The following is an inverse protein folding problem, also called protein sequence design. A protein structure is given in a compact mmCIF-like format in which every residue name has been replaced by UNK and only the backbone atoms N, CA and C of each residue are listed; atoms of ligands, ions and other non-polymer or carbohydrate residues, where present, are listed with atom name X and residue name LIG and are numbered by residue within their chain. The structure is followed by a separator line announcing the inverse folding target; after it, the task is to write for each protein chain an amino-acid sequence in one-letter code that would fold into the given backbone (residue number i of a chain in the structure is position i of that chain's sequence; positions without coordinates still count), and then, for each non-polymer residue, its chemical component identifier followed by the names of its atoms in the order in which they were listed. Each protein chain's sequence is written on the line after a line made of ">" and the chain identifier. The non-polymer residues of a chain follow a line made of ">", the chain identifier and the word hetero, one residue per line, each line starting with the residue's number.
data_IF_116568075028
#
_entry.id   IF_116568075028
#
_cell.length_a   1.000
_cell.length_b   1.000
_cell.length_c   1.000
_cell.angle_alpha   90.00
_cell.angle_beta   90.00
_cell.angle_gamma   90.00
#
_symmetry.space_group_name_H-M   'P 1'
#
loop_
_entity.id
_entity.type
_entity.pdbx_description
1 polymer ?
#
# COMPACT_ATOMS: atom_id res chain seq x y z
N UNK A 1 76.33 25.70 -6.42
CA UNK A 1 75.59 26.20 -5.36
C UNK A 1 73.97 25.99 -5.71
N UNK A 2 73.49 25.44 -6.71
CA UNK A 2 72.09 25.20 -7.06
C UNK A 2 71.67 24.07 -6.97
N UNK A 3 72.52 23.01 -7.29
CA UNK A 3 72.40 21.90 -7.04
C UNK A 3 71.53 21.33 -5.64
N UNK A 4 72.53 21.20 -4.85
CA UNK A 4 72.26 20.85 -3.31
C UNK A 4 71.19 21.43 -2.81
N UNK A 5 70.37 22.47 -3.31
CA UNK A 5 69.22 23.62 -2.85
C UNK A 5 68.10 22.77 -3.73
N UNK A 6 68.09 22.04 -4.70
CA UNK A 6 66.88 21.16 -5.36
C UNK A 6 67.06 19.33 -4.80
N UNK A 7 68.22 18.98 -3.81
CA UNK A 7 68.04 17.76 -3.58
C UNK A 7 67.49 17.53 -2.01
N UNK A 8 67.52 19.20 -1.14
CA UNK A 8 66.68 19.09 0.05
C UNK A 8 65.55 19.60 0.12
N UNK A 9 65.27 20.58 -1.00
CA UNK A 9 63.91 20.28 -1.13
C UNK A 9 62.91 19.13 -1.42
N UNK A 10 63.74 18.74 -2.71
CA UNK A 10 63.09 17.16 -2.62
C UNK A 10 62.97 16.22 -1.84
N UNK A 11 63.84 16.03 -0.98
CA UNK A 11 63.51 15.10 0.04
C UNK A 11 62.66 15.72 1.12
N UNK A 12 62.88 16.97 1.22
CA UNK A 12 61.65 17.46 2.66
C UNK A 12 60.54 17.87 1.92
N UNK A 13 60.24 18.03 0.82
CA UNK A 13 58.85 17.41 0.27
C UNK A 13 58.50 15.92 0.43
N UNK A 14 59.31 15.24 0.32
CA UNK A 14 58.73 13.61 0.36
C UNK A 14 58.90 13.53 1.67
N UNK A 15 59.46 13.72 2.35
CA UNK A 15 59.07 13.43 4.06
C UNK A 15 57.84 14.45 4.51
N UNK A 16 57.62 15.29 3.99
CA UNK A 16 56.21 16.22 4.42
C UNK A 16 55.12 15.39 4.18
N UNK A 17 54.97 15.08 2.88
CA UNK A 17 53.66 14.01 1.83
C UNK A 17 53.93 12.63 2.96
N UNK A 18 54.97 12.46 3.44
CA UNK A 18 55.16 11.24 4.05
C UNK A 18 54.22 11.31 5.37
N UNK A 19 54.58 12.06 6.38
CA UNK A 19 53.55 12.43 7.27
C UNK A 19 52.76 12.95 7.41
N UNK A 20 52.40 13.34 6.45
CA UNK A 20 50.81 14.06 6.32
C UNK A 20 49.82 12.64 6.27
N UNK A 21 49.95 11.50 5.22
CA UNK A 21 49.77 10.71 4.98
C UNK A 21 49.42 9.53 6.41
N UNK A 22 50.64 9.90 6.91
CA UNK A 22 50.44 8.85 8.17
C UNK A 22 50.05 9.27 9.13
N UNK A 23 49.61 10.81 9.36
CA UNK A 23 48.65 11.28 10.36
C UNK A 23 47.41 10.87 9.92
N UNK A 24 47.29 11.14 9.04
CA UNK A 24 45.93 11.08 7.74
C UNK A 24 45.53 9.30 8.45
N UNK A 25 46.56 8.66 8.16
CA UNK A 25 45.75 6.69 8.47
C UNK A 25 45.69 6.81 10.05
N UNK A 26 46.19 7.68 10.82
CA UNK A 26 45.95 7.23 12.35
C UNK A 26 44.65 8.02 13.08
N UNK A 27 44.32 9.66 12.48
CA UNK A 27 43.30 9.83 12.24
C UNK A 27 41.97 8.92 12.07
N UNK A 28 42.47 8.79 10.47
CA UNK A 28 41.54 7.76 9.80
C UNK A 28 40.86 6.45 10.91
N UNK A 29 42.01 5.54 10.76
CA UNK A 29 41.89 4.59 11.93
C UNK A 29 41.14 4.78 13.40
N UNK A 30 41.69 5.69 14.07
CA UNK A 30 40.98 5.65 15.10
C UNK A 30 39.40 6.76 15.29
N UNK A 31 39.21 7.39 14.14
CA UNK A 31 37.67 7.65 13.76
C UNK A 31 36.73 6.83 13.18
N UNK A 32 37.47 5.63 12.50
CA UNK A 32 37.06 4.46 11.94
C UNK A 32 36.74 3.55 13.35
N UNK A 33 37.42 3.65 14.13
CA UNK A 33 36.97 2.57 15.36
C UNK A 33 35.78 3.13 16.34
N UNK A 34 35.62 4.18 16.48
CA UNK A 34 34.53 5.27 17.15
C UNK A 34 33.12 5.37 16.42
N UNK A 35 33.65 5.60 15.19
CA UNK A 35 32.53 5.34 13.97
C UNK A 35 31.87 4.27 13.78
N UNK A 36 32.50 3.09 13.92
CA UNK A 36 31.95 1.80 13.96
C UNK A 36 31.25 1.34 15.64
N UNK A 37 32.20 1.51 16.36
CA UNK A 37 31.50 1.56 17.86
C UNK A 37 30.34 2.17 18.10
N UNK A 38 30.29 3.83 17.59
CA UNK A 38 29.05 4.74 17.53
C UNK A 38 28.11 3.91 16.03
N UNK A 39 28.05 3.38 15.52
CA UNK A 39 27.56 2.94 14.60
C UNK A 39 26.63 1.22 15.13
N UNK A 40 27.63 0.89 15.76
CA UNK A 40 27.19 -0.84 16.44
C UNK A 40 25.80 -0.22 17.45
N UNK A 41 26.60 0.74 18.18
CA UNK A 41 24.96 1.25 19.50
C UNK A 41 24.62 2.39 18.89
N UNK A 42 24.16 2.84 17.84
CA UNK A 42 23.51 4.28 17.79
C UNK A 42 22.65 3.14 16.53
N UNK A 43 22.57 1.80 15.61
CA UNK A 43 22.06 1.09 15.37
C UNK A 43 20.94 0.32 15.96
N UNK A 44 21.72 -0.46 16.81
CA UNK A 44 21.19 -0.79 17.93
C UNK A 44 19.54 -0.58 18.58
N UNK A 45 20.16 0.73 18.90
CA UNK A 45 18.83 1.95 19.70
C UNK A 45 17.99 2.17 18.43
N UNK A 46 18.55 2.72 17.46
CA UNK A 46 17.32 2.98 16.38
C UNK A 46 16.58 1.93 15.46
N UNK A 47 16.98 0.65 15.93
CA UNK A 47 16.11 -0.11 15.35
C UNK A 47 15.08 -1.02 16.06
N UNK A 48 15.37 -0.85 17.39
CA UNK A 48 14.88 -1.29 18.53
C UNK A 48 13.27 0.15 18.64
N UNK A 49 13.97 1.34 18.30
CA UNK A 49 13.04 2.84 18.66
C UNK A 49 11.33 2.53 17.53
N UNK A 50 12.25 1.63 16.58
CA UNK A 50 11.23 1.53 15.45
C UNK A 50 10.28 0.53 15.32
N UNK A 51 10.68 -0.98 15.84
CA UNK A 51 9.73 -2.11 16.15
C UNK A 51 9.10 -1.96 17.14
N UNK A 52 9.47 -1.34 17.92
CA UNK A 52 8.25 -0.97 19.36
C UNK A 52 7.51 0.17 18.53
N UNK A 53 7.83 1.50 18.13
CA UNK A 53 6.70 1.93 17.92
C UNK A 53 5.77 1.21 16.95
N UNK A 54 6.36 0.39 15.35
CA UNK A 54 5.86 -0.48 14.68
C UNK A 54 4.46 -1.27 15.32
N UNK A 55 4.94 -2.04 16.76
CA UNK A 55 3.87 -2.98 17.23
C UNK A 55 3.01 -2.19 18.00
N UNK A 56 3.21 -1.34 18.75
CA UNK A 56 1.90 -0.38 19.18
C UNK A 56 1.25 0.12 17.96
N UNK A 57 1.47 0.51 17.14
CA UNK A 57 0.88 1.08 15.92
C UNK A 57 -0.46 -0.43 15.90
N UNK A 58 0.41 -1.40 15.55
CA UNK A 58 -0.57 -2.36 15.11
C UNK A 58 -1.89 -3.04 16.22
N UNK A 59 -0.87 -2.82 17.62
CA UNK A 59 -2.17 -3.09 18.39
C UNK A 59 -2.95 -1.93 18.81
N UNK A 60 -2.68 -0.88 18.35
CA UNK A 60 -3.66 0.29 18.39
C UNK A 60 -4.85 0.20 17.64
N UNK A 61 -4.57 -0.47 16.42
CA UNK A 61 -5.20 -0.52 15.13
C UNK A 61 -6.05 -1.89 15.11
N UNK A 62 -5.56 -3.14 15.62
CA UNK A 62 -6.69 -4.35 16.62
C UNK A 62 -7.42 -3.55 17.13
N UNK A 63 -6.98 -2.91 18.02
CA UNK A 63 -8.08 -2.20 19.07
C UNK A 63 -9.13 -1.60 18.44
N UNK A 64 -8.72 -0.80 17.51
CA UNK A 64 -10.01 0.04 16.95
C UNK A 64 -10.65 -0.81 16.15
N UNK A 65 -10.33 -1.59 15.47
CA UNK A 65 -11.64 -2.61 14.05
C UNK A 65 -12.03 -3.47 15.18
N UNK A 66 -11.79 -3.89 16.30
CA UNK A 66 -12.22 -4.78 16.58
C UNK A 66 -13.49 -3.78 17.42
N UNK A 67 -12.85 -2.83 18.06
CA UNK A 67 -14.08 -1.79 18.52
C UNK A 67 -15.00 -1.53 17.77
N UNK A 68 -15.02 -1.10 16.38
CA UNK A 68 -15.55 -0.66 15.21
C UNK A 68 -17.25 -2.03 14.68
N UNK A 69 -16.18 -3.30 15.15
CA UNK A 69 -17.62 -4.08 15.12
C UNK A 69 -18.18 -4.57 16.34
N UNK A 70 -17.76 -3.87 17.10
CA UNK A 70 -18.44 -4.50 18.89
C UNK A 70 -18.39 -5.44 19.19
N UNK A 71 -17.06 -6.06 19.38
CA UNK A 71 -16.44 -7.04 19.44
C UNK A 71 -15.72 -6.99 20.60
N UNK A 72 -15.85 -7.83 21.73
CA UNK A 72 -15.22 -7.41 23.23
C UNK A 72 -13.66 -8.35 23.10
N UNK A 73 -12.86 -8.01 23.89
CA UNK A 73 -11.88 -9.37 23.54
C UNK A 73 -11.87 -10.47 23.86
N UNK A 74 -13.07 -10.60 24.72
CA UNK A 74 -13.36 -12.26 24.65
C UNK A 74 -13.66 -12.45 23.45
N UNK A 75 -14.32 -11.59 22.69
CA UNK A 75 -14.94 -12.52 21.63
C UNK A 75 -14.03 -12.70 20.63
N UNK A 76 -12.70 -11.48 20.35
CA UNK A 76 -11.83 -11.86 19.69
C UNK A 76 -10.85 -12.92 20.02
N UNK A 77 -10.73 -13.54 21.29
CA UNK A 77 -10.32 -14.15 22.00
C UNK A 77 -10.71 -15.60 21.10
N UNK A 78 -11.83 -15.85 21.64
CA UNK A 78 -12.48 -17.07 21.46
C UNK A 78 -12.56 -17.07 19.89
N UNK A 79 -12.70 -16.17 18.82
CA UNK A 79 -12.56 -16.25 17.36
C UNK A 79 -11.35 -16.98 16.82
N UNK A 80 -10.41 -16.49 17.84
CA UNK A 80 -8.95 -17.05 17.86
C UNK A 80 -8.44 -18.19 18.54
N UNK A 81 -9.09 -19.12 19.19
CA UNK A 81 -8.69 -20.09 20.41
C UNK A 81 -7.35 -19.66 21.06
N UNK A 82 -7.79 -18.44 21.54
CA UNK A 82 -6.88 -17.70 22.42
C UNK A 82 -7.68 -17.16 23.91
N UNK A 83 -7.11 -16.60 24.63
CA UNK A 83 -7.42 -16.17 25.78
C UNK A 83 -7.98 -15.11 25.78
N UNK A 84 -8.27 -14.68 26.41
CA UNK A 84 -8.99 -13.10 27.07
C UNK A 84 -7.51 -12.25 27.37
N UNK A 85 -6.51 -12.84 28.21
CA UNK A 85 -5.34 -12.32 28.72
C UNK A 85 -4.28 -12.10 27.34
N UNK A 86 -4.66 -13.02 26.51
CA UNK A 86 -3.72 -13.08 25.12
C UNK A 86 -3.90 -11.62 24.47
N UNK A 87 -5.27 -11.65 24.49
CA UNK A 87 -5.87 -10.33 23.45
C UNK A 87 -5.73 -9.34 24.27
N UNK A 88 -5.48 -9.17 25.58
CA UNK A 88 -5.12 -7.97 26.55
C UNK A 88 -3.80 -7.61 26.70
N UNK A 89 -2.67 -8.34 26.47
CA UNK A 89 -1.52 -8.54 26.29
C UNK A 89 -1.22 -7.71 24.81
N UNK A 90 -1.77 -8.33 24.07
CA UNK A 90 -1.36 -7.81 22.66
C UNK A 90 -1.91 -6.42 22.68
N UNK A 91 -3.19 -5.99 23.13
CA UNK A 91 -3.66 -4.66 22.73
C UNK A 91 -2.81 -3.51 23.31
N UNK A 92 -2.37 -4.10 24.71
CA UNK A 92 -1.01 -3.48 25.32
C UNK A 92 0.37 -3.08 25.09
N UNK A 93 0.41 -3.62 23.90
CA UNK A 93 1.95 -3.98 23.19
C UNK A 93 3.08 -5.24 24.21
N UNK A 94 2.35 -5.63 24.92
CA UNK A 94 3.19 -6.32 25.94
C UNK A 94 3.93 -7.91 25.28
N UNK A 95 3.41 -8.48 24.30
CA UNK A 95 3.48 -9.51 23.23
C UNK A 95 3.48 -9.00 21.70
N UNK A 96 4.35 -9.41 20.68
CA UNK A 96 4.25 -9.38 19.51
C UNK A 96 3.07 -10.44 19.12
N UNK A 97 2.57 -10.44 17.77
CA UNK A 97 1.84 -10.98 17.39
C UNK A 97 2.37 -11.12 16.26
N UNK A 98 1.80 -12.81 16.11
CA UNK A 98 2.76 -13.46 14.77
C UNK A 98 2.31 -13.32 13.65
N UNK A 99 2.91 -12.92 12.23
CA UNK A 99 2.63 -12.83 11.09
C UNK A 99 0.72 -13.32 10.60
N UNK A 100 0.77 -15.01 11.30
CA UNK A 100 0.00 -15.98 10.93
C UNK A 100 -1.40 -15.48 12.19
N UNK A 101 -1.43 -14.90 13.10
CA UNK A 101 -2.09 -14.35 13.95
C UNK A 101 -2.77 -12.81 13.19
N UNK A 102 -1.93 -12.27 12.76
CA UNK A 102 -2.09 -11.08 12.33
C UNK A 102 -3.27 -11.10 10.83
N UNK A 103 -2.67 -11.98 10.54
CA UNK A 103 -3.74 -12.50 8.65
C UNK A 103 -4.73 -12.56 9.60
N UNK A 104 -5.21 -14.06 10.08
CA UNK A 104 -6.63 -14.17 10.91
C UNK A 104 -7.33 -13.07 11.23
N UNK A 105 -6.83 -12.31 12.22
CA UNK A 105 -7.43 -11.08 12.48
C UNK A 105 -7.93 -10.19 11.68
N UNK A 106 -7.02 -10.04 10.32
CA UNK A 106 -7.38 -9.08 8.74
C UNK A 106 -8.25 -9.57 8.61
N UNK A 107 -8.68 -11.25 8.51
CA UNK A 107 -10.03 -11.43 7.74
C UNK A 107 -11.01 -11.72 9.05
N UNK A 108 -11.10 -11.82 9.86
CA UNK A 108 -12.21 -11.52 11.29
C UNK A 108 -12.70 -9.90 11.11
N UNK A 109 -11.75 -9.55 11.38
CA UNK A 109 -11.98 -8.07 11.08
C UNK A 109 -12.32 -7.11 9.81
N UNK A 110 -12.46 -7.90 8.82
CA UNK A 110 -12.43 -8.00 7.32
C UNK A 110 -11.53 -6.72 7.05
N UNK A 111 -10.01 -6.18 7.35
CA UNK A 111 -9.77 -5.13 7.15
C UNK A 111 -8.21 -6.06 6.38
N UNK A 112 -7.64 -4.95 5.63
CA UNK A 112 -6.56 -5.35 4.98
C UNK A 112 -5.42 -5.65 6.13
N UNK A 113 -4.18 -6.33 5.83
CA UNK A 113 -3.19 -6.60 6.09
C UNK A 113 -2.22 -5.22 6.79
N UNK A 114 -2.44 -4.49 6.04
CA UNK A 114 -1.57 -3.02 5.70
C UNK A 114 -2.14 -2.12 6.59
N UNK A 115 -3.79 -2.49 6.93
CA UNK A 115 -4.21 -1.14 7.78
C UNK A 115 -3.50 -1.22 9.40
N UNK A 116 -3.32 -2.39 9.38
CA UNK A 116 -2.08 -2.23 11.03
C UNK A 116 -0.93 -1.74 11.15
N UNK A 117 -0.34 -1.80 10.13
CA UNK A 117 1.19 -0.76 9.81
C UNK A 117 0.86 0.74 9.96
N UNK A 118 -0.32 1.16 10.01
CA UNK A 118 -0.98 2.77 10.07
C UNK A 118 -0.49 3.56 9.10
N UNK A 119 -0.15 2.41 7.41
CA UNK A 119 -0.45 3.31 6.97
C UNK A 119 -2.05 3.61 6.32
N UNK A 120 -2.43 4.68 6.62
CA UNK A 120 -3.60 4.86 5.84
C UNK A 120 -3.70 4.66 4.26
N UNK A 121 -4.09 3.45 3.97
CA UNK A 121 -3.95 2.55 2.78
C UNK A 121 -5.03 3.44 1.85
N UNK A 122 -4.98 4.73 1.13
CA UNK A 122 -5.65 5.70 0.50
C UNK A 122 -6.72 6.43 1.21
N UNK A 123 -7.02 7.03 0.87
CA UNK A 123 -8.27 8.03 1.26
C UNK A 123 -8.88 7.43 1.62
N UNK A 124 -10.58 7.82 3.09
CA UNK A 124 -11.43 6.94 2.69
C UNK A 124 -12.31 6.22 1.62
N UNK A 125 -12.30 7.00 0.71
CA UNK A 125 -13.12 6.46 -0.88
C UNK A 125 -12.54 5.21 -1.00
N UNK A 126 -11.00 5.04 -0.57
CA UNK A 126 -10.44 3.75 -0.76
C UNK A 126 -11.05 2.38 0.18
N UNK A 127 -10.67 3.11 0.95
CA UNK A 127 -11.36 1.99 2.15
C UNK A 127 -12.98 1.57 2.55
N UNK A 128 -13.75 2.34 1.70
CA UNK A 128 -14.83 2.50 1.54
C UNK A 128 -15.46 1.28 0.08
N UNK A 129 -14.69 1.40 -0.85
CA UNK A 129 -14.74 0.37 -1.83
C UNK A 129 -14.14 -0.80 -1.42
N UNK A 130 -12.76 -0.68 -0.81
CA UNK A 130 -12.46 -1.79 -0.51
C UNK A 130 -13.62 -3.07 0.15
N UNK A 131 -14.16 -2.53 1.37
CA UNK A 131 -15.02 -2.88 2.24
C UNK A 131 -16.26 -3.52 1.29
N UNK A 132 -16.99 -2.45 0.01
CA UNK A 132 -17.81 -3.05 -0.52
C UNK A 132 -17.70 -4.17 -1.24
N UNK A 133 -16.08 -3.96 -2.05
CA UNK A 133 -15.43 -5.30 -2.60
C UNK A 133 -15.28 -6.80 -1.64
N UNK A 134 -14.58 -6.70 -0.90
CA UNK A 134 -14.76 -7.77 -0.17
C UNK A 134 -16.25 -8.57 0.52
N UNK A 135 -16.84 -7.60 0.76
CA UNK A 135 -18.41 -8.16 0.82
C UNK A 135 -18.85 -9.18 -0.36
N UNK A 136 -18.33 -9.17 -1.70
CA UNK A 136 -18.73 -9.69 -2.77
C UNK A 136 -18.52 -11.27 -3.28
N UNK A 137 -19.37 -11.63 -3.45
CA UNK A 137 -18.80 -13.55 -3.55
C UNK A 137 -17.33 -13.16 -4.86
N UNK A 138 -16.99 -13.76 -4.99
CA UNK A 138 -14.98 -14.52 -5.30
C UNK A 138 -15.61 -13.61 -6.68
N UNK A 139 -16.41 -14.44 -7.58
CA UNK A 139 -16.84 -14.64 -8.76
C UNK A 139 -17.16 -12.96 -9.23
N UNK A 140 -17.97 -12.72 -8.50
CA UNK A 140 -18.30 -10.97 -8.53
C UNK A 140 -17.50 -9.99 -8.25
N UNK A 141 -16.19 -9.98 -7.53
CA UNK A 141 -15.30 -9.19 -7.06
C UNK A 141 -13.99 -9.00 -8.20
N UNK A 142 -14.02 -10.64 -8.82
CA UNK A 142 -13.23 -10.90 -9.96
C UNK A 142 -13.61 -9.88 -11.33
N UNK A 143 -14.86 -10.50 -11.20
CA UNK A 143 -15.56 -9.77 -12.60
C UNK A 143 -15.33 -7.99 -12.31
N UNK A 144 -15.92 -7.61 -11.62
CA UNK A 144 -15.61 -5.89 -10.89
C UNK A 144 -14.02 -5.68 -11.24
N UNK A 145 -13.14 -6.13 -10.85
CA UNK A 145 -11.78 -5.88 -10.71
C UNK A 145 -10.92 -5.90 -11.84
N UNK A 146 -11.48 -6.78 -12.77
CA UNK A 146 -11.39 -7.03 -14.47
C UNK A 146 -11.55 -5.91 -14.96
N UNK A 147 -13.13 -5.52 -15.03
CA UNK A 147 -13.19 -4.71 -15.50
C UNK A 147 -13.03 -3.32 -15.12
N UNK A 148 -12.63 -2.82 -14.12
CA UNK A 148 -12.08 -1.31 -13.08
C UNK A 148 -10.44 -1.48 -14.41
N UNK A 149 -9.55 -2.74 -13.86
CA UNK A 149 -8.64 -2.87 -14.40
C UNK A 149 -8.35 -2.72 -16.25
N UNK A 150 -9.42 -2.94 -16.96
CA UNK A 150 -9.57 -2.66 -18.22
C UNK A 150 -9.55 -1.35 -18.22
N UNK A 151 -10.89 -0.66 -17.73
CA UNK A 151 -10.89 1.10 -17.89
C UNK A 151 -9.95 1.65 -17.57
N UNK A 152 -9.30 1.55 -17.00
CA UNK A 152 -7.80 2.03 -15.84
C UNK A 152 -6.94 1.93 -17.06
N UNK A 153 -6.54 0.91 -17.82
CA UNK A 153 -5.44 0.57 -19.36
C UNK A 153 -6.22 1.68 -20.33
N UNK A 154 -7.56 1.02 -20.43
CA UNK A 154 -7.83 2.26 -21.41
C UNK A 154 -7.39 3.49 -21.44
N UNK A 155 -7.68 4.21 -20.66
CA UNK A 155 -7.34 5.33 -19.84
C UNK A 155 -6.58 5.76 -19.89
N UNK A 156 -5.22 5.21 -19.34
CA UNK A 156 -3.85 5.08 -19.41
C UNK A 156 -3.25 5.53 -20.98
N UNK A 157 -4.03 4.43 -21.82
CA UNK A 157 -3.43 4.39 -22.92
C UNK A 157 -4.09 5.58 -23.85
N UNK A 158 -5.36 5.69 -23.92
CA UNK A 158 -5.98 7.41 -23.85
C UNK A 158 -5.33 8.80 -23.87
N UNK A 159 -4.65 8.50 -22.28
CA UNK A 159 -4.37 10.33 -21.86
C UNK A 159 -2.79 10.15 -22.43
N UNK A 160 -2.28 8.76 -22.42
CA UNK A 160 -0.98 9.34 -23.11
C UNK A 160 -1.15 9.36 -24.97
N UNK A 161 -1.92 9.00 -25.50
CA UNK A 161 -2.44 9.61 -27.02
C UNK A 161 -2.84 10.81 -27.04
N UNK A 162 -3.17 11.19 -26.06
CA UNK A 162 -3.83 12.49 -26.32
C UNK A 162 -2.41 13.50 -25.63
N UNK A 163 -1.67 13.62 -24.96
CA UNK A 163 -0.13 14.00 -24.65
C UNK A 163 1.00 13.97 -25.25
N UNK A 164 1.07 12.61 -26.06
CA UNK A 164 2.17 12.22 -26.98
C UNK A 164 1.63 11.72 -28.23
N UNK A 165 1.17 12.15 -28.72
CA UNK A 165 0.44 11.13 -29.72
C UNK A 165 1.62 10.15 -30.98
N UNK A 166 2.91 10.86 -30.92
CA UNK A 166 4.18 10.46 -31.27
C UNK A 166 4.96 8.97 -30.44
N UNK A 167 4.23 9.01 -29.29
CA UNK A 167 4.79 8.36 -28.51
C UNK A 167 3.96 6.85 -28.10
N UNK A 168 3.11 6.65 -28.92
CA UNK A 168 2.07 5.79 -29.64
C UNK A 168 2.93 4.97 -30.32
N UNK A 169 3.29 3.81 -29.98
CA UNK A 169 4.37 2.59 -30.99
C UNK A 169 2.83 1.74 -31.48
N UNK A 170 3.01 0.98 -32.54
CA UNK A 170 2.14 -0.36 -33.57
C UNK A 170 1.79 -1.15 -32.19
N UNK A 171 2.46 -1.15 -31.04
CA UNK A 171 2.67 -2.04 -30.15
C UNK A 171 1.66 -2.21 -28.99
N UNK A 172 1.53 -0.69 -28.80
CA UNK A 172 0.60 -0.03 -28.12
C UNK A 172 -0.88 0.41 -28.57
N UNK A 173 -0.59 0.39 -29.97
CA UNK A 173 -1.83 0.54 -30.66
C UNK A 173 -2.69 -0.60 -30.52
N UNK A 174 -1.98 -1.80 -30.76
CA UNK A 174 -2.53 -3.15 -31.18
C UNK A 174 -2.87 -3.28 -29.14
N UNK A 175 -2.10 -3.39 -28.32
CA UNK A 175 -2.76 -3.44 -26.70
C UNK A 175 -4.09 -2.79 -26.86
N UNK A 176 -4.10 -1.65 -27.27
CA UNK A 176 -4.79 -0.53 -27.05
C UNK A 176 -6.73 -1.42 -27.54
N UNK A 177 -6.33 -1.92 -29.05
CA UNK A 177 -7.45 -2.40 -29.36
C UNK A 177 -8.03 -3.88 -29.11
N UNK A 178 -6.58 -4.60 -28.54
CA UNK A 178 -6.98 -6.05 -28.02
C UNK A 178 -7.57 -5.77 -26.59
N UNK A 179 -7.29 -4.81 -25.83
CA UNK A 179 -7.99 -4.50 -24.75
C UNK A 179 -9.72 -4.06 -24.81
N UNK A 180 -9.93 -3.30 -25.66
CA UNK A 180 -10.97 -2.01 -26.25
C UNK A 180 -11.87 -2.89 -26.56
N UNK A 181 -12.08 -3.80 -27.77
CA UNK A 181 -12.45 -5.35 -28.28
C UNK A 181 -13.48 -5.68 -27.06
N UNK A 182 -12.68 -6.50 -26.44
CA UNK A 182 -13.16 -6.92 -25.09
C UNK A 182 -14.40 -6.37 -23.83
N UNK A 183 -13.97 -5.24 -24.14
CA UNK A 183 -14.73 -4.09 -23.07
C UNK A 183 -15.96 -3.64 -23.71
N UNK A 184 -15.61 -3.45 -25.08
CA UNK A 184 -17.00 -2.77 -25.68
C UNK A 184 -18.59 -4.28 -25.91
N UNK A 185 -17.63 -4.83 -26.41
CA UNK A 185 -18.41 -5.97 -26.16
C UNK A 185 -19.52 -6.78 -24.86
N UNK A 186 -18.15 -6.42 -23.94
CA UNK A 186 -18.85 -6.51 -22.61
C UNK A 186 -19.81 -5.69 -22.17
N UNK A 187 -20.11 -4.36 -22.50
CA UNK A 187 -20.73 -2.82 -21.98
C UNK A 187 -21.87 -3.27 -22.90
N UNK A 188 -21.84 -3.58 -24.50
CA UNK A 188 -23.29 -3.93 -25.16
C UNK A 188 -23.49 -5.36 -24.56
N UNK A 189 -22.75 -6.30 -23.86
CA UNK A 189 -24.05 -7.64 -23.45
C UNK A 189 -24.59 -6.76 -21.74
N UNK A 190 -24.37 -6.06 -21.09
CA UNK A 190 -24.65 -5.51 -20.14
C UNK A 190 -25.61 -4.79 -20.19
N UNK A 191 -25.61 -3.75 -21.40
CA UNK A 191 -26.55 -2.75 -22.05
C UNK A 191 -27.84 -3.62 -22.08
N UNK A 192 -27.77 -4.30 -22.69
CA UNK A 192 -29.36 -5.74 -23.67
C UNK A 192 -29.54 -6.06 -22.32
N UNK A 193 -28.62 -6.89 -21.01
CA UNK A 193 -29.16 -7.48 -19.78
C UNK A 193 -29.73 -6.33 -19.22
N UNK A 194 -29.35 -4.84 -19.00
CA UNK A 194 -30.41 -4.05 -18.30
C UNK A 194 -31.66 -3.86 -19.18
N UNK A 195 -31.61 -3.75 -20.56
CA UNK A 195 -32.65 -3.18 -20.84
C UNK A 195 -33.75 -4.89 -20.88
N UNK A 196 -33.70 -5.88 -20.67
CA UNK A 196 -34.09 -6.89 -20.42
C UNK A 196 -34.83 -6.46 -19.03
N UNK A 197 -33.44 -6.07 -18.26
CA UNK A 197 -34.35 -6.38 -16.32
C UNK A 197 -35.11 -4.96 -16.24
N UNK A 198 -34.80 -4.23 -17.24
CA UNK A 198 -35.47 -2.98 -17.34
C UNK A 198 -36.96 -3.09 -17.33
N UNK A 199 -37.29 -3.75 -18.63
CA UNK A 199 -38.48 -4.46 -19.15
C UNK A 199 -39.42 -5.25 -17.88
N UNK A 200 -38.47 -5.92 -17.76
CA UNK A 200 -39.19 -6.99 -16.60
C UNK A 200 -39.70 -5.97 -15.09
N UNK A 201 -39.01 -5.15 -14.67
CA UNK A 201 -39.22 -4.08 -14.02
C UNK A 201 -40.50 -3.38 -14.25
N UNK A 202 -40.57 -2.98 -15.43
CA UNK A 202 -41.72 -1.74 -16.03
C UNK A 202 -42.82 -2.84 -15.76
N UNK A 203 -43.17 -4.22 -16.51
CA UNK A 203 -43.69 -4.94 -16.34
C UNK A 203 -44.14 -5.07 -15.32
N UNK A 204 -43.36 -5.46 -14.26
CA UNK A 204 -44.44 -6.09 -13.27
C UNK A 204 -44.96 -4.43 -12.41
N UNK A 205 -44.51 -3.31 -12.63
CA UNK A 205 -44.93 -2.41 -11.65
C UNK A 205 -46.20 -1.82 -12.41
N UNK A 206 -45.90 -1.98 -13.80
CA UNK A 206 -47.60 -2.65 -14.18
C UNK A 206 -48.99 -3.21 -13.73
N UNK A 207 -48.41 -4.34 -13.09
CA UNK A 207 -49.35 -5.47 -12.87
C UNK A 207 -49.41 -4.91 -10.83
N UNK A 208 -48.19 -4.21 -10.27
CA UNK A 208 -49.15 -3.91 -9.08
C UNK A 208 -49.49 -2.09 -9.06
N UNK A 209 -49.91 -1.48 -9.69
CA UNK A 209 -50.46 -0.58 -9.63
C UNK A 209 -49.24 0.11 -9.03
N UNK A 210 -48.28 0.00 -8.82
CA UNK A 210 -47.60 1.12 -7.79
C UNK A 210 -47.29 2.72 -8.69
N UNK A 211 -47.51 3.54 -8.17
CA UNK A 211 -47.56 4.94 -8.76
C UNK A 211 -45.72 4.99 -9.09
N UNK A 212 -45.40 5.43 -10.33
CA UNK A 212 -44.20 5.60 -10.40
C UNK A 212 -44.16 7.04 -10.10
N UNK A 213 -42.83 7.42 -8.78
CA UNK A 213 -42.49 8.13 -8.64
C UNK A 213 -42.55 9.18 -9.69
N UNK A 214 -43.32 10.42 -9.43
CA UNK A 214 -43.38 11.44 -10.37
C UNK A 214 -42.19 12.27 -10.74
N UNK A 215 -41.19 12.14 -11.63
CA UNK A 215 -39.85 12.97 -11.97
C UNK A 215 -40.31 14.53 -11.21
N UNK A 216 -39.43 15.00 -10.08
CA UNK A 216 -38.91 15.86 -9.84
C UNK A 216 -38.52 16.85 -10.73
N UNK A 217 -39.26 17.52 -11.36
CA UNK A 217 -38.64 18.84 -12.12
C UNK A 217 -37.29 19.70 -11.62
N UNK A 218 -36.44 19.47 -12.66
CA UNK A 218 -35.22 20.31 -12.37
C UNK A 218 -35.88 21.54 -11.88
N UNK A 219 -35.07 22.41 -10.77
CA UNK A 219 -35.13 24.00 -10.56
C UNK A 219 -34.14 24.36 -11.19
N UNK A 220 -34.39 25.45 -12.10
CA UNK A 220 -33.63 26.14 -12.64
C UNK A 220 -32.36 26.47 -11.75
#
# INVERSE_FOLDING_TARGET
>A
MRYEVHSLRSKLLKNLIFYEKSLYAFLINNYTIILYACQDFLCYDMENSDRMFMNETIMQQIRAARSERGLSQKDLADHLGKTQATISDWERGKTQISASELYQIAELLNKPIEYFFGENIGDKEIQDIVAVLRKQPVKTRSSVLQLAGMIIQIQNIGDEATKAPESITEEKAREFYNLFIPFANTINAMSKKMDELRSQFEAALRVNEVKKPSKTKGKS
#
